data_IF_790616278581
#
_entry.id   IF_790616278581
#
_cell.length_a   1.000
_cell.length_b   1.000
_cell.length_c   1.000
_cell.angle_alpha   90.00
_cell.angle_beta   90.00
_cell.angle_gamma   90.00
#
_symmetry.space_group_name_H-M   'P 1'
#
loop_
_entity.id
_entity.type
_entity.pdbx_description
1 polymer ?
#
# COMPACT_ATOMS: atom_id res chain seq x y z
N UNK A 1 18.25 9.80 -0.14
CA UNK A 1 18.03 8.23 -0.59
C UNK A 1 16.54 9.12 -1.02
N UNK A 2 15.84 9.29 -1.83
CA UNK A 2 14.11 9.99 -1.89
C UNK A 2 13.30 8.37 -1.98
N UNK A 3 12.30 8.51 -1.13
CA UNK A 3 11.32 7.45 -1.23
C UNK A 3 10.00 8.21 -0.83
N UNK A 4 8.80 7.70 -1.89
CA UNK A 4 7.22 7.57 -1.83
C UNK A 4 6.52 6.54 -1.56
N UNK A 5 5.77 6.69 -0.99
CA UNK A 5 4.60 6.19 -1.29
C UNK A 5 3.12 6.16 -1.60
N UNK A 6 2.99 5.53 -2.48
CA UNK A 6 1.78 5.83 -3.39
C UNK A 6 0.47 4.74 -2.75
N UNK A 7 -0.71 5.51 -2.64
CA UNK A 7 -1.71 4.72 -1.69
C UNK A 7 -3.20 4.81 -1.98
N UNK A 8 -3.66 4.04 -2.00
CA UNK A 8 -5.36 4.32 -1.80
C UNK A 8 -6.24 3.56 -0.51
N UNK A 9 -6.84 4.44 -0.09
CA UNK A 9 -7.61 4.06 1.37
C UNK A 9 -9.25 5.23 1.10
N UNK A 10 -10.03 3.51 0.69
CA UNK A 10 -11.63 3.69 0.35
C UNK A 10 -12.52 3.24 1.46
N UNK A 11 -12.01 2.18 2.24
CA UNK A 11 -12.68 1.61 3.25
C UNK A 11 -12.18 1.87 4.21
N UNK A 12 -13.04 2.39 5.51
CA UNK A 12 -12.26 2.38 7.06
C UNK A 12 -11.19 2.93 6.97
N UNK A 13 -11.03 3.92 5.98
CA UNK A 13 -9.30 4.57 6.23
C UNK A 13 -8.18 3.55 6.34
N UNK A 14 -7.81 2.16 6.36
CA UNK A 14 -7.07 1.55 7.20
C UNK A 14 -5.47 1.88 6.45
N UNK A 15 -5.67 1.74 5.36
CA UNK A 15 -4.21 2.18 4.30
C UNK A 15 -3.47 3.67 4.98
N UNK A 16 -4.34 4.83 5.07
CA UNK A 16 -4.37 5.90 5.03
C UNK A 16 -3.71 6.18 6.63
N UNK A 17 -4.41 5.44 7.52
CA UNK A 17 -4.14 5.47 8.81
C UNK A 17 -2.50 4.91 9.09
N UNK A 18 -1.99 3.86 8.37
CA UNK A 18 -1.00 3.07 8.30
C UNK A 18 -0.04 3.82 7.78
N UNK A 19 -0.08 4.53 6.40
CA UNK A 19 1.24 5.40 5.44
C UNK A 19 1.41 7.04 6.42
N UNK A 20 0.34 6.80 6.95
CA UNK A 20 0.54 8.54 7.54
C UNK A 20 1.04 8.27 9.08
N UNK A 21 1.08 7.32 9.69
CA UNK A 21 1.98 6.81 11.04
C UNK A 21 3.40 6.64 9.86
N UNK A 22 3.48 5.76 8.95
CA UNK A 22 4.87 5.72 8.79
C UNK A 22 5.68 7.37 8.27
N UNK A 23 4.78 8.35 7.31
CA UNK A 23 5.24 9.17 7.42
C UNK A 23 5.29 10.47 8.45
N UNK A 24 4.97 9.69 9.63
CA UNK A 24 4.91 10.31 10.25
C UNK A 24 6.65 10.38 11.52
N UNK A 25 7.09 8.99 11.02
CA UNK A 25 8.55 8.69 11.68
C UNK A 25 9.52 8.48 10.59
N UNK A 26 9.10 8.53 9.29
CA UNK A 26 9.80 8.07 7.80
C UNK A 26 10.03 9.34 7.17
N UNK A 27 11.29 9.60 6.27
CA UNK A 27 11.04 10.84 5.56
C UNK A 27 10.50 9.75 4.27
N UNK A 28 9.27 10.09 4.18
CA UNK A 28 8.41 9.48 2.61
C UNK A 28 7.48 10.58 2.49
N UNK A 29 7.42 10.67 0.78
CA UNK A 29 6.65 11.34 0.34
C UNK A 29 5.26 10.76 0.12
N UNK A 30 3.80 10.92 0.37
CA UNK A 30 2.60 10.05 0.73
C UNK A 30 2.01 10.97 -0.94
N UNK A 31 1.59 9.73 -1.67
CA UNK A 31 0.50 11.09 -3.02
C UNK A 31 -0.71 9.58 -2.97
N UNK A 32 -1.55 10.16 -2.79
CA UNK A 32 -2.78 9.50 -2.67
C UNK A 32 -3.60 9.07 -4.43
N UNK A 33 -3.16 7.99 -4.85
CA UNK A 33 -3.54 7.15 -6.14
C UNK A 33 -5.05 8.01 -7.13
N UNK A 34 -6.09 8.32 -5.42
CA UNK A 34 -7.03 8.50 -6.52
C UNK A 34 -7.49 9.84 -6.23
N UNK A 35 -6.65 10.91 -5.45
CA UNK A 35 -6.97 12.47 -5.68
C UNK A 35 -5.95 13.03 -6.32
N UNK A 36 -4.80 11.91 -6.82
CA UNK A 36 -3.51 12.41 -7.89
C UNK A 36 -3.18 11.28 -8.76
N UNK A 37 -4.06 10.94 -9.54
CA UNK A 37 -3.84 9.96 -10.49
C UNK A 37 -2.53 10.14 -11.36
N UNK A 38 -2.14 11.07 -11.50
CA UNK A 38 -0.24 11.88 -12.64
C UNK A 38 0.48 12.40 -11.46
N UNK A 39 1.58 11.97 -11.69
CA UNK A 39 2.75 12.00 -10.73
C UNK A 39 3.68 11.36 -11.46
N UNK A 40 4.88 12.73 -11.00
CA UNK A 40 6.27 11.99 -11.62
C UNK A 40 6.70 11.77 -10.51
N UNK A 41 7.57 10.23 -10.80
CA UNK A 41 7.91 9.29 -10.17
C UNK A 41 9.80 9.06 -10.51
N UNK A 42 10.23 9.75 -11.34
CA UNK A 42 11.01 9.56 -11.58
C UNK A 42 12.34 9.93 -10.58
N UNK A 43 12.11 10.77 -9.95
CA UNK A 43 13.17 11.24 -9.05
C UNK A 43 13.22 10.39 -7.82
N UNK A 44 12.17 9.65 -7.74
CA UNK A 44 12.15 8.89 -6.22
C UNK A 44 13.17 7.39 -6.58
N UNK A 45 14.07 7.26 -5.43
CA UNK A 45 14.72 6.15 -5.84
C UNK A 45 14.16 4.89 -5.44
N UNK A 46 13.01 5.01 -4.36
CA UNK A 46 12.43 3.76 -3.81
C UNK A 46 11.08 4.22 -3.70
N UNK A 47 9.73 3.09 -4.47
CA UNK A 47 8.59 3.58 -4.72
C UNK A 47 7.80 2.18 -3.57
N UNK A 48 6.85 3.24 -2.68
CA UNK A 48 5.66 2.00 -2.25
C UNK A 48 4.54 2.29 -2.51
N UNK A 49 4.17 0.92 -2.88
CA UNK A 49 2.09 0.72 -3.17
C UNK A 49 1.87 0.46 -2.30
N UNK A 50 0.94 0.71 -1.75
CA UNK A 50 -0.23 0.71 -0.23
C UNK A 50 -1.55 0.72 -0.50
N UNK A 51 -1.84 -0.62 -0.70
CA UNK A 51 -3.46 -0.33 -0.73
C UNK A 51 -4.13 -1.81 0.58
N UNK A 52 -5.43 -1.48 0.44
CA UNK A 52 -6.00 -2.79 0.99
C UNK A 52 -6.33 -3.68 -0.12
N UNK A 53 -7.10 -4.73 0.70
CA UNK A 53 -7.44 -6.09 -0.37
C UNK A 53 -8.74 -5.62 -0.79
N UNK A 54 -8.77 -5.36 -2.22
CA UNK A 54 -10.45 -5.29 -2.81
C UNK A 54 -10.88 -6.27 -4.37
N UNK A 55 -11.75 -7.29 -3.93
CA UNK A 55 -11.50 -8.31 -4.83
C UNK A 55 -10.41 -9.28 -5.00
N UNK A 56 -10.09 -9.58 -4.14
CA UNK A 56 -8.93 -10.13 -3.72
C UNK A 56 -7.36 -9.83 -4.62
N UNK A 57 -7.48 -8.23 -4.94
CA UNK A 57 -6.13 -7.62 -5.41
C UNK A 57 -6.49 -6.13 -4.77
N UNK A 58 -5.33 -5.54 -4.88
CA UNK A 58 -4.99 -3.68 -4.48
C UNK A 58 -6.18 -2.91 -5.23
N UNK A 59 -6.33 -1.88 -4.68
CA UNK A 59 -7.13 -1.15 -5.38
C UNK A 59 -7.09 -0.91 -6.90
N UNK A 60 -7.87 -0.61 -7.72
CA UNK A 60 -7.43 -0.51 -9.68
C UNK A 60 -7.06 0.73 -9.38
N UNK A 61 -7.01 1.66 -8.45
CA UNK A 61 -6.40 2.88 -8.70
C UNK A 61 -5.17 2.83 -8.36
N UNK A 62 -4.43 1.86 -7.79
CA UNK A 62 -3.02 1.61 -7.48
C UNK A 62 -3.20 1.20 -8.67
N UNK A 63 -3.28 0.03 -9.26
CA UNK A 63 -2.67 -0.69 -10.50
C UNK A 63 -2.60 0.09 -11.43
N UNK A 64 -3.73 0.96 -11.83
CA UNK A 64 -3.96 1.95 -12.88
C UNK A 64 -2.47 2.66 -12.79
N UNK A 65 -2.63 3.62 -11.52
CA UNK A 65 -1.26 4.45 -11.17
C UNK A 65 0.12 3.92 -11.52
N UNK A 66 0.09 2.98 -11.10
CA UNK A 66 1.54 1.49 -11.92
C UNK A 66 1.82 1.60 -13.34
N UNK A 67 0.79 1.14 -13.67
CA UNK A 67 0.44 1.09 -14.92
C UNK A 67 0.84 2.58 -15.85
N UNK A 68 0.48 3.32 -15.60
CA UNK A 68 0.42 5.08 -16.52
C UNK A 68 1.83 5.26 -15.78
N UNK A 69 1.85 5.71 -14.37
CA UNK A 69 2.98 6.40 -13.90
C UNK A 69 4.58 6.00 -13.86
N UNK A 70 4.53 4.59 -13.33
CA UNK A 70 5.96 3.48 -12.81
C UNK A 70 6.95 3.73 -13.69
N UNK A 71 8.10 4.33 -13.80
CA UNK A 71 9.35 4.38 -14.93
C UNK A 71 9.74 2.62 -14.39
N UNK A 72 10.36 2.34 -15.37
CA UNK A 72 11.33 1.48 -15.49
C UNK A 72 12.34 1.43 -14.37
N UNK A 73 12.69 -0.27 -14.03
CA UNK A 73 13.73 -0.51 -12.94
C UNK A 73 14.03 0.35 -12.11
N UNK A 74 12.93 0.89 -11.16
CA UNK A 74 12.59 0.97 -9.84
C UNK A 74 12.71 0.22 -8.56
N UNK A 75 13.38 0.52 -7.47
CA UNK A 75 13.02 -0.36 -6.34
C UNK A 75 11.65 -0.36 -5.54
N UNK A 76 11.14 -0.89 -5.69
CA UNK A 76 9.37 -1.15 -5.22
C UNK A 76 9.23 -1.84 -3.62
N UNK A 77 8.66 -1.65 -3.02
CA UNK A 77 7.96 -2.10 -1.48
C UNK A 77 6.63 -2.22 -1.96
N UNK A 78 5.93 -3.22 -1.33
CA UNK A 78 4.41 -3.22 -1.11
C UNK A 78 4.01 -3.54 0.73
N UNK A 79 2.94 -2.55 0.57
CA UNK A 79 2.00 -2.50 1.23
C UNK A 79 0.71 -3.05 1.70
N UNK A 80 -0.11 -3.80 2.16
CA UNK A 80 -1.09 -4.34 2.18
C UNK A 80 -1.81 -4.71 3.31
N UNK A 81 -2.98 -3.85 3.53
CA UNK A 81 -4.10 -4.23 5.15
C UNK A 81 -4.92 -4.80 4.32
N UNK A 82 -5.82 -5.78 5.49
CA UNK A 82 -6.59 -6.90 4.78
C UNK A 82 -7.23 -7.41 6.07
N UNK A 83 -8.50 -7.59 5.70
CA UNK A 83 -9.47 -7.96 6.71
C UNK A 83 -9.18 -9.75 6.63
N UNK A 84 -9.02 -10.35 5.77
CA UNK A 84 -9.75 -11.59 5.58
C UNK A 84 -7.51 -12.28 5.05
N UNK A 85 -7.21 -12.10 4.14
CA UNK A 85 -5.86 -12.58 3.91
C UNK A 85 -4.96 -11.36 3.00
N UNK A 86 -4.26 -11.01 2.68
CA UNK A 86 -2.85 -10.37 1.91
C UNK A 86 -2.83 -10.92 0.26
N UNK A 87 -2.89 -10.02 -0.18
CA UNK A 87 -2.58 -10.99 -2.21
C UNK A 87 -1.77 -9.67 -2.43
N UNK A 88 -0.49 -10.10 -3.17
CA UNK A 88 0.06 -9.09 -4.32
C UNK A 88 0.19 -9.09 -5.91
N UNK A 89 -0.41 -10.68 -5.99
CA UNK A 89 -0.13 -11.26 -7.12
C UNK A 89 -0.60 -9.94 -8.27
N UNK A 90 -1.78 -9.48 -8.27
CA UNK A 90 -2.38 -8.31 -9.43
C UNK A 90 -1.17 -7.08 -9.65
N UNK A 91 -0.48 -6.67 -8.41
CA UNK A 91 0.15 -5.71 -8.69
C UNK A 91 1.66 -5.95 -8.72
N UNK A 92 2.31 -7.19 -8.37
CA UNK A 92 3.40 -7.95 -8.82
C UNK A 92 3.15 -8.12 -10.16
N UNK A 93 2.04 -8.50 -11.06
CA UNK A 93 2.16 -9.05 -12.62
C UNK A 93 2.46 -7.76 -13.47
N UNK A 94 2.09 -6.57 -12.69
CA UNK A 94 2.30 -5.12 -13.28
C UNK A 94 3.82 -4.55 -13.21
N UNK A 95 4.23 -4.94 -12.30
CA UNK A 95 5.70 -4.53 -11.40
C UNK A 95 6.97 -5.09 -12.53
N UNK A 96 6.34 -6.59 -13.09
CA UNK A 96 7.68 -7.36 -13.56
C UNK A 96 7.63 -6.83 -14.59
N UNK A 97 6.04 -6.29 -15.68
CA UNK A 97 6.47 -5.57 -17.24
C UNK A 97 7.58 -4.11 -16.64
N UNK A 98 7.43 -3.67 -15.52
CA UNK A 98 8.43 -2.45 -15.94
C UNK A 98 10.02 -3.03 -15.54
N UNK A 99 9.79 -4.41 -15.51
CA UNK A 99 11.05 -4.56 -14.39
C UNK A 99 11.42 -4.35 -13.04
N UNK A 100 10.88 -3.85 -12.44
CA UNK A 100 11.25 -3.16 -11.17
C UNK A 100 11.25 -4.49 -10.52
N UNK A 101 11.89 -3.96 -8.89
CA UNK A 101 12.53 -5.55 -7.86
C UNK A 101 11.61 -4.79 -6.93
N UNK A 102 11.40 -5.67 -6.54
CA UNK A 102 10.34 -5.90 -5.12
C UNK A 102 10.87 -6.20 -4.11
N UNK A 103 11.95 -5.48 -3.30
CA UNK A 103 12.74 -5.64 -2.52
C UNK A 103 12.12 -5.78 -0.65
N UNK A 104 10.81 -5.40 -0.61
CA UNK A 104 10.01 -5.65 0.61
C UNK A 104 8.66 -5.96 0.48
N UNK A 105 7.82 -6.70 1.40
CA UNK A 105 6.54 -6.63 1.30
C UNK A 105 6.19 -6.60 3.39
N UNK A 106 5.03 -5.85 3.25
CA UNK A 106 4.55 -5.94 4.77
C UNK A 106 3.25 -6.05 4.45
N UNK A 107 2.10 -7.00 5.53
CA UNK A 107 0.98 -6.92 5.69
C UNK A 107 0.42 -6.67 6.78
N UNK A 108 -0.15 -6.28 7.31
CA UNK A 108 -1.17 -6.09 8.68
C UNK A 108 -3.06 -6.06 8.34
N UNK A 109 -3.65 -6.34 9.18
CA UNK A 109 -4.62 -6.53 9.72
C UNK A 109 -5.99 -5.13 9.24
N UNK A 110 -6.46 -5.03 8.67
CA UNK A 110 -7.49 -3.54 8.71
C UNK A 110 -8.73 -4.06 9.23
N UNK A 111 -9.66 -3.16 9.58
CA UNK A 111 -10.98 -3.73 9.85
C UNK A 111 -11.96 -3.65 8.31
N UNK A 112 -12.35 -4.62 8.34
CA UNK A 112 -13.11 -5.11 6.77
C UNK A 112 -14.38 -5.74 7.45
N UNK A 113 -15.45 -4.63 6.51
CA UNK A 113 -17.14 -5.00 6.73
C UNK A 113 -17.31 -5.69 5.44
N UNK A 114 -16.58 -6.02 4.44
CA UNK A 114 -16.66 -6.03 2.93
C UNK A 114 -17.69 -7.64 2.85
N UNK A 115 -18.54 -7.55 1.99
CA UNK A 115 -19.35 -9.23 1.63
C UNK A 115 -19.55 -9.69 2.79
N UNK A 116 -19.35 -10.83 3.34
CA UNK A 116 -19.79 -11.72 4.43
C UNK A 116 -19.20 -11.08 5.64
N UNK A 117 -18.32 -10.40 5.78
CA UNK A 117 -17.64 -10.02 7.12
C UNK A 117 -18.61 -9.09 7.58
N UNK A 118 -19.68 -8.19 6.56
CA UNK A 118 -20.91 -7.77 7.13
C UNK A 118 -21.91 -7.85 8.03
N UNK A 119 -21.82 -9.09 8.05
CA UNK A 119 -22.74 -9.81 8.53
C UNK A 119 -22.64 -10.40 10.07
N UNK A 120 -21.18 -10.66 10.45
CA UNK A 120 -20.87 -10.43 12.07
C UNK A 120 -20.45 -9.21 12.26
N UNK A 121 -20.73 -7.58 11.84
CA UNK A 121 -20.19 -6.95 12.24
C UNK A 121 -18.61 -6.30 11.74
N UNK A 122 -18.24 -7.09 10.80
CA UNK A 122 -16.30 -7.03 10.57
C UNK A 122 -15.54 -7.52 11.09
N UNK A 123 -14.39 -7.60 10.64
CA UNK A 123 -13.73 -8.50 11.41
C UNK A 123 -12.46 -7.21 11.49
N UNK A 124 -11.57 -8.03 12.08
CA UNK A 124 -10.22 -7.35 12.31
C UNK A 124 -10.90 -5.81 12.90
N UNK A 125 -11.48 -5.63 13.88
CA UNK A 125 -11.91 -4.03 14.17
C UNK A 125 -10.50 -3.53 14.91
N UNK A 126 -10.44 -2.44 15.24
CA UNK A 126 -9.62 -1.92 15.84
C UNK A 126 -7.95 -2.04 14.97
N UNK A 127 -8.15 -2.07 14.17
CA UNK A 127 -6.95 -2.99 13.09
C UNK A 127 -6.71 -1.71 11.73
N UNK A 128 -5.71 -1.18 11.44
CA UNK A 128 -4.23 -1.15 11.76
C UNK A 128 -4.10 -0.68 13.13
N UNK A 129 -3.66 -1.13 14.76
CA UNK A 129 -3.76 -0.48 15.60
C UNK A 129 -2.21 -0.13 15.96
N UNK A 130 -1.69 0.47 16.95
CA UNK A 130 -0.46 1.17 17.44
C UNK A 130 0.86 0.10 17.06
N UNK A 131 0.88 -1.28 17.09
CA UNK A 131 1.54 -1.95 17.02
C UNK A 131 2.00 -2.60 15.52
N UNK A 132 0.59 -2.66 14.81
CA UNK A 132 0.87 -2.74 13.42
C UNK A 132 1.42 -1.55 12.40
N UNK A 133 1.29 -0.10 13.32
CA UNK A 133 1.86 1.07 12.62
C UNK A 133 3.47 1.09 13.05
N UNK A 134 3.95 0.80 14.19
CA UNK A 134 5.14 0.53 14.55
C UNK A 134 5.90 -0.26 13.66
N UNK A 135 5.26 -1.89 13.53
CA UNK A 135 5.82 -2.71 12.83
C UNK A 135 6.22 -2.24 11.39
N UNK A 136 4.93 -1.18 10.78
CA UNK A 136 5.15 -0.99 9.27
C UNK A 136 6.59 -0.16 9.29
N UNK A 137 6.39 1.45 10.42
CA UNK A 137 7.24 2.10 10.59
C UNK A 137 8.79 1.60 10.02
N UNK A 138 9.37 0.19 11.59
CA UNK A 138 10.47 -0.41 11.05
C UNK A 138 10.51 -1.49 9.98
N UNK A 139 10.10 -1.67 8.87
CA UNK A 139 9.81 -2.44 8.08
C UNK A 139 10.40 -1.43 7.01
N UNK A 140 9.59 0.10 6.69
CA UNK A 140 10.15 1.19 6.11
C UNK A 140 11.75 1.40 6.31
N UNK A 141 11.99 1.82 7.44
CA UNK A 141 13.31 1.52 7.82
C UNK A 141 14.65 1.35 7.90
N UNK A 142 13.96 -0.35 7.82
CA UNK A 142 14.94 -1.20 6.99
C UNK A 142 14.76 -1.88 6.05
N UNK A 143 14.48 -1.02 4.54
CA UNK A 143 14.76 -0.92 3.65
C UNK A 143 16.00 -0.22 3.09
#
# INVERSE_FOLDING_TARGET
MRKAIVYASVHHGNTEKLVKGIAEECQVDLIDAVKQPDADLNSYDMIGFASGIYFSKFHQSILEFAEKNLPDDKKIFLICTYGGSANYKTIEQILDKKYSTVIGKFGCKGYDTFGPFKLVGGIAKGHPDEKDIKNAVEFVKGL
#
